data_IF_085146930709
#
_entry.id   IF_085146930709
#
_cell.length_a   1.000
_cell.length_b   1.000
_cell.length_c   1.000
_cell.angle_alpha   90.00
_cell.angle_beta   90.00
_cell.angle_gamma   90.00
#
_symmetry.space_group_name_H-M   'P 1'
#
loop_
_entity.id
_entity.type
_entity.pdbx_description
1 polymer ?
#
# COMPACT_ATOMS: atom_id res chain seq x y z
N UNK A 1 -1.43 37.11 0.41
CA UNK A 1 -0.05 35.71 0.32
C UNK A 1 -1.13 34.93 0.41
N UNK A 2 -1.17 33.92 -0.92
CA UNK A 2 -2.10 32.76 -0.27
C UNK A 2 -1.43 31.95 0.49
N UNK A 3 -1.90 31.61 1.50
CA UNK A 3 -1.42 30.29 2.28
C UNK A 3 -1.82 29.05 1.83
N UNK A 4 -1.21 27.85 1.62
CA UNK A 4 -1.12 26.20 1.43
C UNK A 4 -1.06 25.96 2.70
N UNK A 5 -2.27 25.43 3.00
CA UNK A 5 -1.93 24.85 4.42
C UNK A 5 -2.79 22.91 4.10
N UNK A 6 -1.77 22.35 3.96
CA UNK A 6 -1.45 21.04 3.45
C UNK A 6 -1.34 19.80 4.60
N UNK A 7 -2.04 18.81 4.82
CA UNK A 7 -1.27 18.10 5.84
C UNK A 7 -1.33 16.38 5.40
N UNK A 8 -0.07 15.76 5.95
CA UNK A 8 -0.11 14.87 5.13
C UNK A 8 -0.25 13.87 6.17
N UNK A 9 -1.00 12.82 5.50
CA UNK A 9 -1.72 11.71 5.73
C UNK A 9 -1.07 10.29 6.08
N UNK A 10 -0.31 9.50 6.96
CA UNK A 10 0.16 8.33 6.78
C UNK A 10 -0.77 7.20 7.42
N UNK A 11 -1.26 6.50 6.78
CA UNK A 11 -2.18 5.38 7.51
C UNK A 11 -1.21 4.17 6.96
N UNK A 12 -0.17 3.75 7.79
CA UNK A 12 0.05 2.14 7.71
C UNK A 12 -1.04 0.86 8.74
N UNK A 13 -1.19 0.08 7.89
CA UNK A 13 -1.68 -1.20 8.30
C UNK A 13 -2.10 -1.93 6.93
N UNK A 14 -3.08 -3.11 7.65
CA UNK A 14 -4.15 -3.73 6.37
C UNK A 14 -4.64 -3.19 5.12
N UNK A 15 -5.04 -1.00 5.24
CA UNK A 15 -5.15 -0.43 4.23
C UNK A 15 -4.28 0.55 4.27
N UNK A 16 -3.01 0.48 3.89
CA UNK A 16 -1.88 1.32 3.74
C UNK A 16 -2.41 2.33 2.61
N UNK A 17 -2.06 3.53 3.28
CA UNK A 17 -2.16 4.55 2.30
C UNK A 17 -1.64 6.18 2.61
N UNK A 18 -1.22 7.00 1.95
CA UNK A 18 -0.83 8.00 1.50
C UNK A 18 -1.33 9.10 0.90
N UNK A 19 -2.12 9.99 1.37
CA UNK A 19 -2.44 11.21 0.98
C UNK A 19 -2.46 13.06 1.79
N UNK A 20 -2.33 13.88 0.96
CA UNK A 20 -2.78 15.35 1.34
C UNK A 20 -4.14 15.65 1.95
N UNK A 21 -4.61 15.86 2.75
CA UNK A 21 -5.70 16.56 3.17
C UNK A 21 -5.70 18.03 2.69
N UNK A 22 -6.36 18.51 1.43
CA UNK A 22 -6.22 19.84 1.79
C UNK A 22 -7.68 20.51 2.14
N UNK A 23 -7.19 21.58 3.17
CA UNK A 23 -7.78 21.79 4.69
C UNK A 23 -8.91 22.66 3.87
N UNK A 24 -8.37 23.95 2.86
CA UNK A 24 -9.56 24.93 2.63
C UNK A 24 -10.68 24.46 1.36
N UNK A 25 -10.18 23.35 0.98
CA UNK A 25 -11.08 22.50 0.06
C UNK A 25 -11.72 21.40 1.07
N UNK A 26 -11.28 20.90 1.86
CA UNK A 26 -12.03 19.65 2.54
C UNK A 26 -11.94 18.62 1.68
N UNK A 27 -10.97 18.26 0.89
CA UNK A 27 -10.51 17.25 -0.05
C UNK A 27 -9.78 16.60 0.25
N UNK A 28 -9.27 15.43 -0.17
CA UNK A 28 -8.51 13.84 -0.06
C UNK A 28 -7.45 14.17 -1.38
N UNK A 29 -6.26 14.17 -1.63
CA UNK A 29 -5.50 14.46 -3.11
C UNK A 29 -4.47 13.13 -2.56
N UNK A 30 -4.73 11.96 -3.73
CA UNK A 30 -3.78 10.84 -4.12
C UNK A 30 -2.75 11.49 -4.39
N UNK A 31 -1.37 11.08 -4.36
CA UNK A 31 -0.09 11.73 -4.96
C UNK A 31 0.50 10.60 -5.36
N UNK A 32 1.47 10.44 -6.50
CA UNK A 32 2.52 9.46 -7.61
C UNK A 32 3.37 9.28 -6.53
N UNK A 33 4.08 8.12 -6.41
CA UNK A 33 4.45 7.22 -5.27
C UNK A 33 6.24 8.09 -5.10
N UNK A 34 6.17 8.64 -6.55
CA UNK A 34 7.77 9.66 -6.56
C UNK A 34 7.30 10.56 -5.69
N UNK A 35 6.36 11.35 -5.55
CA UNK A 35 6.09 12.30 -4.53
C UNK A 35 6.60 12.44 -3.57
N UNK A 36 6.16 10.90 -2.62
CA UNK A 36 6.52 10.39 -1.54
C UNK A 36 7.54 10.33 -1.15
N UNK A 37 8.63 9.91 -2.06
CA UNK A 37 9.80 9.44 -2.14
C UNK A 37 10.33 10.88 -2.15
N UNK A 38 10.55 11.76 -2.75
CA UNK A 38 11.53 13.04 -3.02
C UNK A 38 10.73 13.79 -1.44
N UNK A 39 9.88 13.61 -0.92
CA UNK A 39 9.13 14.00 0.33
C UNK A 39 10.41 13.68 1.27
N UNK A 40 10.46 12.50 1.61
CA UNK A 40 11.38 11.55 2.39
C UNK A 40 12.65 11.93 2.31
N UNK A 41 13.29 12.32 0.96
CA UNK A 41 14.32 12.62 1.19
C UNK A 41 14.77 14.08 1.24
N UNK A 42 14.01 14.84 1.09
CA UNK A 42 13.76 16.35 1.47
C UNK A 42 14.16 16.37 3.12
N UNK A 43 13.17 15.97 3.57
CA UNK A 43 13.03 15.43 5.43
C UNK A 43 14.47 14.89 5.62
N UNK A 44 14.89 14.11 4.96
CA UNK A 44 16.54 13.44 5.34
C UNK A 44 17.42 14.51 5.02
N UNK A 45 17.43 15.47 4.42
CA UNK A 45 18.42 16.32 3.89
C UNK A 45 18.01 17.52 4.90
N UNK A 46 17.22 17.70 5.50
CA UNK A 46 16.58 18.77 6.85
C UNK A 46 16.97 18.42 7.90
N UNK A 47 17.20 16.48 7.91
CA UNK A 47 17.81 16.53 9.96
C UNK A 47 16.16 15.97 10.08
N UNK A 48 15.43 16.01 9.41
CA UNK A 48 14.05 15.31 9.92
C UNK A 48 14.16 13.73 9.52
N UNK A 49 15.17 12.88 10.07
CA UNK A 49 15.37 11.71 9.74
C UNK A 49 14.31 10.87 10.19
N UNK A 50 13.72 10.77 11.65
CA UNK A 50 12.42 9.81 12.07
C UNK A 50 11.23 10.11 11.25
N UNK A 51 10.73 11.35 10.72
CA UNK A 51 9.90 11.77 10.03
C UNK A 51 10.03 11.15 8.31
N UNK A 52 11.06 11.39 7.83
CA UNK A 52 11.56 10.33 6.42
C UNK A 52 11.11 8.88 6.92
N UNK A 53 12.08 8.65 7.82
CA UNK A 53 11.76 6.55 7.99
C UNK A 53 10.43 6.47 7.86
N UNK A 54 9.48 7.54 9.00
CA UNK A 54 8.12 7.43 8.69
C UNK A 54 7.25 6.94 7.32
N UNK A 55 7.52 7.97 6.77
CA UNK A 55 7.15 8.00 5.44
C UNK A 55 7.49 7.49 4.10
N UNK A 56 8.99 6.41 4.33
CA UNK A 56 9.35 5.34 3.67
C UNK A 56 8.93 4.28 4.23
N UNK A 57 8.81 3.98 4.93
CA UNK A 57 7.77 2.95 5.88
C UNK A 57 6.96 2.67 5.65
N UNK A 58 6.22 3.74 5.41
CA UNK A 58 4.64 4.22 4.65
C UNK A 58 4.54 3.57 3.45
N UNK A 59 5.49 4.07 2.55
CA UNK A 59 5.77 3.89 1.08
C UNK A 59 5.69 2.45 0.66
N UNK A 60 6.45 2.04 1.65
CA UNK A 60 6.42 0.09 1.18
C UNK A 60 5.49 -0.54 1.71
N UNK A 61 4.87 0.10 3.02
CA UNK A 61 3.65 -0.57 3.20
C UNK A 61 2.23 -0.69 2.01
N UNK A 62 2.12 0.33 1.61
CA UNK A 62 1.38 1.03 0.65
C UNK A 62 1.92 -0.15 -0.96
N UNK A 63 3.07 -0.33 -1.16
CA UNK A 63 3.60 -0.74 -2.43
C UNK A 63 3.31 -2.46 -2.15
N UNK A 64 3.23 -2.43 -0.81
CA UNK A 64 3.07 -4.27 -0.62
C UNK A 64 2.18 -4.22 -0.73
N UNK A 65 0.61 -3.44 0.14
CA UNK A 65 -0.38 -3.93 0.18
C UNK A 65 -1.19 -3.48 -1.53
N UNK A 66 -0.62 -2.56 -2.31
CA UNK A 66 -1.20 -2.94 -4.08
C UNK A 66 -0.44 -3.95 -4.63
N UNK A 67 0.63 -4.82 -4.34
CA UNK A 67 0.51 -5.73 -4.93
C UNK A 67 0.12 -7.03 -4.65
N UNK A 68 -0.22 -6.89 -2.91
CA UNK A 68 -0.85 -8.14 -3.01
C UNK A 68 -2.54 -8.25 -3.49
N UNK A 69 -2.63 -7.29 -3.61
CA UNK A 69 -4.59 -6.85 -4.59
C UNK A 69 -4.38 -6.91 -5.75
N UNK A 70 -3.06 -6.78 -6.52
CA UNK A 70 -2.77 -7.20 -7.71
C UNK A 70 -2.90 -8.49 -7.84
N UNK A 71 -2.09 -9.30 -7.11
CA UNK A 71 -1.80 -10.62 -6.93
C UNK A 71 -3.05 -11.17 -6.89
N UNK A 72 -3.89 -10.96 -5.46
CA UNK A 72 -5.05 -11.49 -5.49
C UNK A 72 -5.85 -10.98 -6.85
N UNK A 73 -5.93 -9.76 -7.53
CA UNK A 73 -7.16 -9.95 -8.72
C UNK A 73 -6.54 -10.58 -9.74
N UNK A 74 -4.98 -10.65 -10.19
CA UNK A 74 -5.02 -11.84 -10.89
C UNK A 74 -5.31 -13.33 -10.42
N UNK A 75 -4.96 -13.47 -9.13
CA UNK A 75 -5.88 -14.72 -9.13
C UNK A 75 -7.29 -15.18 -9.37
N UNK A 76 -8.17 -14.11 -9.12
CA UNK A 76 -9.82 -14.50 -9.67
C UNK A 76 -9.84 -14.13 -11.02
N UNK A 77 -8.90 -13.36 -11.88
CA UNK A 77 -8.91 -13.36 -13.24
C UNK A 77 -8.51 -14.54 -13.96
N UNK A 78 -9.82 -15.55 -13.77
CA UNK A 78 -9.70 -17.04 -14.52
C UNK A 78 -9.30 -17.01 -15.81
N UNK A 79 -7.84 -18.08 -15.76
CA UNK A 79 -7.53 -18.73 -17.23
C UNK A 79 -6.65 -19.39 -15.99
N UNK A 80 -6.19 -20.04 -14.78
CA UNK A 80 -5.32 -20.61 -14.36
C UNK A 80 -4.83 -21.87 -14.66
N UNK A 81 -3.03 -21.92 -14.93
CA UNK A 81 -2.68 -23.26 -15.35
C UNK A 81 -2.19 -23.99 -13.95
N UNK A 82 -2.45 -25.60 -13.80
CA UNK A 82 -1.96 -25.53 -12.58
C UNK A 82 -1.39 -25.46 -11.66
N UNK A 83 0.26 -24.79 -12.10
CA UNK A 83 1.22 -24.19 -11.26
C UNK A 83 1.06 -23.00 -11.45
N UNK A 84 0.44 -22.04 -11.82
CA UNK A 84 -0.43 -21.01 -11.07
C UNK A 84 -1.18 -20.85 -10.29
N UNK A 85 -1.95 -21.41 -9.85
CA UNK A 85 -2.96 -21.63 -8.82
C UNK A 85 -2.50 -22.31 -8.10
N UNK A 86 -1.66 -22.89 -8.12
CA UNK A 86 -1.19 -23.66 -6.82
C UNK A 86 -0.21 -22.23 -6.17
N UNK A 87 0.41 -21.55 -7.05
CA UNK A 87 1.46 -20.41 -6.52
C UNK A 87 0.44 -19.27 -5.98
N UNK A 88 -1.10 -19.07 -6.20
CA UNK A 88 -2.18 -18.20 -5.82
C UNK A 88 -2.37 -18.72 -4.50
N UNK A 89 -2.23 -20.12 -4.27
CA UNK A 89 -3.05 -20.72 -2.68
C UNK A 89 -1.71 -20.83 -2.27
N UNK A 90 -0.89 -20.85 -2.52
CA UNK A 90 0.68 -20.30 -1.43
C UNK A 90 0.62 -19.29 -0.95
N UNK A 91 -0.02 -18.16 -1.79
CA UNK A 91 -0.06 -16.59 -1.29
C UNK A 91 -1.04 -16.53 -0.40
N UNK A 92 -1.78 -16.93 -0.73
CA UNK A 92 -3.41 -16.91 0.47
C UNK A 92 -3.21 -17.35 1.38
N UNK A 93 -2.27 -18.64 1.78
CA UNK A 93 -1.80 -19.65 2.53
C UNK A 93 -1.08 -18.66 3.53
N UNK A 94 0.32 -17.96 2.87
CA UNK A 94 1.39 -17.12 3.55
C UNK A 94 0.76 -15.97 4.20
N UNK A 95 -0.31 -15.25 3.62
CA UNK A 95 -1.16 -14.18 4.04
C UNK A 95 -2.66 -14.32 4.82
N UNK A 96 -3.00 -15.67 5.06
CA UNK A 96 -4.03 -16.29 6.18
C UNK A 96 -3.63 -16.91 7.23
N UNK A 97 -2.27 -17.01 7.67
CA UNK A 97 -1.77 -17.61 8.77
C UNK A 97 -2.39 -18.82 8.54
N UNK A 98 -2.64 -19.87 7.54
CA UNK A 98 -3.23 -21.28 7.45
C UNK A 98 -4.83 -21.46 7.08
N UNK A 99 -5.50 -20.91 6.72
CA UNK A 99 -6.17 -20.78 5.97
C UNK A 99 -6.18 -22.65 4.92
N UNK A 100 -7.20 -23.63 5.23
CA UNK A 100 -7.00 -24.66 4.81
C UNK A 100 -8.76 -24.88 3.79
N UNK A 101 -7.99 -24.73 2.65
CA UNK A 101 -9.45 -24.34 1.82
C UNK A 101 -10.58 -25.96 2.42
N UNK A 102 -11.76 -25.58 2.42
CA UNK A 102 -12.99 -26.54 2.60
C UNK A 102 -13.03 -27.72 1.14
N UNK A 103 -12.24 -29.00 1.40
CA UNK A 103 -12.23 -29.53 0.32
C UNK A 103 -14.15 -30.11 0.16
N UNK A 104 -15.01 -29.37 -0.71
CA UNK A 104 -16.22 -30.04 -1.13
C UNK A 104 -15.98 -32.00 -1.59
N UNK A 105 -16.37 -32.33 -0.94
CA UNK A 105 -16.27 -33.84 -1.31
C UNK A 105 -17.18 -34.04 -1.93
N UNK A 106 -16.78 -35.22 -3.15
CA UNK A 106 -17.34 -35.44 -4.14
C UNK A 106 -18.95 -35.77 -4.05
#
# INVERSE_FOLDING_TARGET
MEELVLEVHVRGGKEASLWLWDVRAERRLTLPDAFWRSLSKSLREKGEATLASQVEAAINRVATSRRREEAKQQCMDLVYSPEEYRRCQELIREDLGGWKPMRKNP
#
